data_IF_241088925329
#
_entry.id   IF_241088925329
#
_cell.length_a   1.000
_cell.length_b   1.000
_cell.length_c   1.000
_cell.angle_alpha   90.00
_cell.angle_beta   90.00
_cell.angle_gamma   90.00
#
_symmetry.space_group_name_H-M   'P 1'
#
loop_
_entity.id
_entity.type
_entity.pdbx_description
1 polymer ?
#
# COMPACT_ATOMS: atom_id res chain seq x y z
N UNK A 1 3.59 -44.31 37.22
CA UNK A 1 2.60 -43.64 36.48
C UNK A 1 3.49 -42.44 36.05
N UNK A 2 4.12 -42.69 34.97
CA UNK A 2 4.34 -41.10 34.39
C UNK A 2 3.53 -40.03 33.77
N UNK A 3 3.14 -39.41 34.28
CA UNK A 3 2.60 -38.18 34.20
C UNK A 3 3.75 -36.99 33.59
N UNK A 4 3.10 -36.32 32.40
CA UNK A 4 3.28 -35.13 32.48
C UNK A 4 2.72 -35.24 30.66
N UNK A 5 1.95 -34.34 30.21
CA UNK A 5 2.01 -34.24 28.68
C UNK A 5 2.40 -32.70 28.40
N UNK A 6 3.69 -32.93 27.57
CA UNK A 6 4.22 -31.53 26.77
C UNK A 6 3.72 -31.09 25.64
N UNK A 7 2.46 -31.53 25.07
CA UNK A 7 2.15 -31.46 23.38
C UNK A 7 1.00 -30.29 23.26
N UNK A 8 0.75 -29.23 24.38
CA UNK A 8 -0.03 -27.95 24.59
C UNK A 8 -0.19 -26.38 23.87
N UNK A 9 1.53 -27.05 24.10
CA UNK A 9 1.85 -25.13 24.01
C UNK A 9 2.93 -24.78 23.31
N UNK A 10 3.50 -25.61 22.19
CA UNK A 10 4.65 -25.02 21.40
C UNK A 10 4.47 -25.08 20.05
N UNK A 11 2.97 -24.96 19.44
CA UNK A 11 2.72 -24.81 18.28
C UNK A 11 2.31 -23.43 17.85
N UNK A 12 1.70 -22.25 18.53
CA UNK A 12 1.40 -20.69 18.95
C UNK A 12 2.22 -20.10 18.65
N UNK A 13 3.73 -20.15 19.71
CA UNK A 13 4.44 -19.09 20.43
C UNK A 13 5.33 -19.28 18.87
N UNK A 14 5.89 -19.89 18.17
CA UNK A 14 6.37 -19.78 16.75
C UNK A 14 5.29 -19.38 15.70
N UNK A 15 4.07 -19.79 15.12
CA UNK A 15 3.52 -18.91 14.58
C UNK A 15 3.40 -17.85 14.56
N UNK A 16 2.97 -17.25 15.54
CA UNK A 16 3.09 -15.84 15.83
C UNK A 16 4.14 -14.97 15.73
N UNK A 17 5.76 -15.69 16.14
CA UNK A 17 6.94 -15.04 15.73
C UNK A 17 7.06 -14.91 14.17
N UNK A 18 6.76 -15.95 13.47
CA UNK A 18 6.78 -15.80 11.95
C UNK A 18 6.04 -14.59 11.48
N UNK A 19 4.62 -14.68 12.32
CA UNK A 19 4.30 -13.26 11.40
C UNK A 19 4.44 -12.14 11.96
N UNK A 20 4.75 -11.65 12.61
CA UNK A 20 5.31 -10.57 13.61
C UNK A 20 6.73 -10.38 12.44
N UNK A 21 7.46 -11.00 12.42
CA UNK A 21 8.87 -10.51 11.23
C UNK A 21 8.45 -10.56 10.08
N UNK A 22 7.35 -10.98 9.44
CA UNK A 22 6.73 -10.75 8.19
C UNK A 22 6.11 -9.07 7.78
N UNK A 23 4.90 -8.83 9.03
CA UNK A 23 5.27 -7.68 9.25
C UNK A 23 6.07 -6.74 9.66
N UNK A 24 6.78 -6.90 10.29
CA UNK A 24 7.89 -6.18 10.42
C UNK A 24 8.82 -5.74 9.11
N UNK A 25 9.49 -6.62 8.24
CA UNK A 25 9.86 -6.52 7.31
C UNK A 25 9.08 -6.03 6.05
N UNK A 26 7.73 -6.26 6.00
CA UNK A 26 6.60 -5.28 5.30
C UNK A 26 6.68 -3.95 5.36
N UNK A 27 6.52 -3.46 6.74
CA UNK A 27 6.79 -2.14 7.15
C UNK A 27 7.93 -1.54 6.86
N UNK A 28 9.29 -2.03 7.40
CA UNK A 28 10.54 -1.91 6.79
C UNK A 28 10.80 -1.30 5.41
N UNK A 29 10.24 -2.19 4.63
CA UNK A 29 10.43 -1.99 2.70
C UNK A 29 9.17 -0.20 2.77
N UNK A 30 7.99 -0.39 3.36
CA UNK A 30 7.11 0.27 3.02
C UNK A 30 7.63 1.65 2.82
N UNK A 31 8.39 2.02 4.72
CA UNK A 31 8.81 2.70 5.05
C UNK A 31 10.39 3.47 4.27
N UNK A 32 11.17 2.63 3.72
CA UNK A 32 12.60 2.98 2.59
C UNK A 32 11.53 3.61 1.30
N UNK A 33 10.61 3.02 0.87
CA UNK A 33 9.73 3.46 -0.50
C UNK A 33 9.39 5.16 0.00
N UNK A 34 8.70 5.30 1.05
CA UNK A 34 8.48 6.52 1.44
C UNK A 34 9.23 7.73 1.78
N UNK A 35 10.33 6.99 2.31
CA UNK A 35 11.78 7.70 2.08
C UNK A 35 12.38 8.18 1.13
N UNK A 36 12.37 7.51 -0.25
CA UNK A 36 12.93 7.19 -1.67
C UNK A 36 12.14 8.27 -2.21
N UNK A 37 10.14 8.49 -2.18
CA UNK A 37 9.86 9.62 -2.53
C UNK A 37 10.15 10.88 -1.96
N UNK A 38 10.34 11.46 -0.40
CA UNK A 38 10.40 11.53 -0.07
C UNK A 38 12.02 12.68 -0.30
N UNK A 39 12.78 11.58 -0.32
CA UNK A 39 14.35 12.21 -1.28
C UNK A 39 13.85 12.75 -3.13
N UNK A 40 13.58 12.20 -3.38
CA UNK A 40 13.40 12.21 -4.74
C UNK A 40 12.34 13.82 -5.04
N UNK A 41 11.16 14.05 -4.21
CA UNK A 41 10.45 14.78 -4.55
C UNK A 41 11.26 16.83 -4.14
N UNK A 42 12.77 16.56 -3.28
CA UNK A 42 13.05 17.26 -3.02
C UNK A 42 14.03 18.15 -4.34
N UNK A 43 14.00 17.05 -5.50
CA UNK A 43 14.65 17.54 -6.85
C UNK A 43 13.33 18.19 -7.34
N UNK A 44 11.89 18.76 -7.39
CA UNK A 44 11.06 19.25 -7.44
C UNK A 44 10.81 20.95 -7.08
N UNK A 45 11.84 20.89 -5.91
CA UNK A 45 12.12 22.50 -5.05
C UNK A 45 10.54 23.34 -4.78
N UNK A 46 9.75 22.63 -4.65
CA UNK A 46 8.46 22.96 -4.42
C UNK A 46 8.02 22.36 -3.21
N UNK A 47 7.95 23.16 -2.22
CA UNK A 47 7.44 22.99 -0.69
C UNK A 47 5.56 22.44 -0.96
N UNK A 48 5.17 23.13 -1.84
CA UNK A 48 3.35 22.55 -1.47
C UNK A 48 3.26 21.10 -2.06
N UNK A 49 4.31 20.31 -3.25
CA UNK A 49 4.64 19.30 -3.26
C UNK A 49 5.04 18.54 -2.50
N UNK A 50 6.28 19.04 -1.95
CA UNK A 50 6.67 18.29 -0.20
C UNK A 50 5.50 18.01 0.50
N UNK A 51 4.83 18.99 0.84
CA UNK A 51 3.49 19.06 1.93
C UNK A 51 2.69 18.11 1.30
N UNK A 52 2.01 17.92 0.18
CA UNK A 52 1.31 17.26 -0.42
C UNK A 52 1.63 15.55 -0.45
N UNK A 53 2.91 15.37 -1.01
CA UNK A 53 3.47 13.88 -0.57
C UNK A 53 3.79 13.42 0.97
N UNK A 54 3.94 14.57 1.93
CA UNK A 54 3.57 14.17 3.15
C UNK A 54 2.55 13.68 3.97
N UNK A 55 1.43 14.64 3.49
CA UNK A 55 0.07 14.18 3.53
C UNK A 55 -0.39 12.97 3.14
N UNK A 56 -0.05 12.36 1.65
CA UNK A 56 0.28 10.78 1.41
C UNK A 56 0.36 9.91 2.42
N UNK A 57 1.81 10.53 2.63
CA UNK A 57 2.40 9.19 3.03
C UNK A 57 2.09 8.97 4.77
N UNK A 58 1.60 9.74 5.45
CA UNK A 58 0.59 9.85 6.70
C UNK A 58 -0.42 8.96 6.59
N UNK A 59 -1.34 8.82 5.44
CA UNK A 59 -2.15 7.84 5.51
C UNK A 59 -1.84 6.48 5.37
N UNK A 60 -0.73 6.71 4.19
CA UNK A 60 0.22 5.12 4.49
C UNK A 60 0.43 4.63 5.86
N UNK A 61 1.43 5.71 6.49
CA UNK A 61 1.76 5.01 7.48
C UNK A 61 0.37 4.67 8.94
N UNK A 62 -0.54 5.31 8.85
CA UNK A 62 -2.09 4.58 9.71
C UNK A 62 -2.19 3.21 8.77
N UNK A 63 -2.10 3.07 7.75
CA UNK A 63 -2.57 1.56 7.32
C UNK A 63 -1.31 0.78 8.10
N UNK A 64 0.04 1.04 7.82
CA UNK A 64 1.21 0.76 8.19
C UNK A 64 1.11 0.02 9.75
N UNK A 65 0.64 0.89 10.61
CA UNK A 65 0.06 0.81 11.82
C UNK A 65 -1.09 0.08 12.19
N UNK A 66 -2.01 -0.13 11.69
CA UNK A 66 -3.24 -0.80 11.42
C UNK A 66 -2.81 -2.67 11.41
N UNK A 67 -2.07 -2.52 10.26
CA UNK A 67 -1.25 -3.93 9.73
C UNK A 67 -0.23 -4.27 10.71
N UNK A 68 0.48 -3.58 11.88
CA UNK A 68 1.29 -4.02 12.78
C UNK A 68 0.24 -4.05 14.10
N UNK A 69 -0.74 -3.32 14.11
CA UNK A 69 -1.52 -3.68 15.43
C UNK A 69 -2.32 -5.14 15.31
N UNK A 70 -2.20 -5.84 13.85
CA UNK A 70 -3.00 -6.71 13.76
C UNK A 70 -2.59 -7.40 12.35
N UNK A 71 -1.49 -8.51 12.45
CA UNK A 71 -0.52 -8.99 11.83
C UNK A 71 -1.35 -10.38 10.75
N UNK A 72 -2.62 -10.41 11.24
CA UNK A 72 -3.50 -11.06 10.66
C UNK A 72 -3.96 -10.25 8.91
N UNK A 73 -3.74 -9.22 9.07
CA UNK A 73 -4.52 -8.60 7.96
C UNK A 73 -3.08 -8.47 7.10
N UNK A 74 -2.26 -8.86 7.29
CA UNK A 74 -0.54 -8.46 6.24
C UNK A 74 -1.47 -9.09 4.81
N UNK A 75 -1.83 -10.20 4.75
CA UNK A 75 -1.82 -10.27 3.44
C UNK A 75 -3.22 -9.58 2.81
N UNK A 76 -4.38 -9.03 3.26
CA UNK A 76 -4.89 -7.97 2.85
C UNK A 76 -4.08 -6.76 2.80
N UNK A 77 -3.45 -6.08 3.36
CA UNK A 77 -2.10 -4.74 3.11
C UNK A 77 -1.41 -5.02 1.81
N UNK A 78 -0.79 -6.31 1.68
CA UNK A 78 0.40 -6.31 0.93
C UNK A 78 0.45 -5.62 -0.10
N UNK A 79 -0.60 -6.03 -1.01
CA UNK A 79 -0.97 -5.63 -2.49
C UNK A 79 -0.54 -4.09 -2.31
N UNK A 80 -1.18 -3.02 -0.97
CA UNK A 80 -0.76 -1.58 -0.81
C UNK A 80 0.30 -1.51 -0.42
N UNK A 81 1.19 -1.69 0.50
CA UNK A 81 2.40 -2.16 0.83
C UNK A 81 3.31 -2.06 -0.40
N UNK A 82 3.05 -3.02 -1.20
CA UNK A 82 4.05 -3.56 -2.10
C UNK A 82 4.24 -2.81 -3.29
N UNK A 83 2.80 -3.56 -3.96
CA UNK A 83 2.71 -2.92 -5.45
C UNK A 83 2.57 -1.64 -5.72
N UNK A 84 1.55 -0.82 -4.64
CA UNK A 84 1.18 0.22 -5.22
C UNK A 84 1.94 1.81 -4.27
N UNK A 85 2.67 1.44 -3.19
CA UNK A 85 3.89 2.10 -2.98
C UNK A 85 5.50 2.28 -3.61
N UNK A 86 5.64 0.86 -4.25
CA UNK A 86 6.70 1.06 -5.81
C UNK A 86 6.30 1.45 -6.67
N UNK A 87 5.13 1.70 -7.41
CA UNK A 87 4.35 2.63 -8.37
C UNK A 87 4.36 4.17 -8.17
N UNK A 88 3.81 4.46 -6.70
CA UNK A 88 4.04 5.60 -6.12
C UNK A 88 5.47 6.15 -6.04
N UNK A 89 6.40 5.20 -5.90
CA UNK A 89 7.82 5.97 -5.60
C UNK A 89 8.40 5.91 -7.14
N UNK A 90 7.84 5.17 -8.46
CA UNK A 90 8.57 5.27 -9.55
C UNK A 90 8.14 6.43 -10.33
N UNK A 91 6.30 6.75 -9.89
CA UNK A 91 5.83 8.16 -10.73
C UNK A 91 6.53 9.47 -10.11
N UNK A 92 7.07 9.03 -8.41
CA UNK A 92 7.43 10.02 -7.60
C UNK A 92 9.01 10.62 -8.33
N UNK A 93 9.86 9.95 -8.69
CA UNK A 93 11.14 10.29 -9.21
C UNK A 93 10.75 10.28 -11.04
N UNK A 94 10.39 9.86 -11.51
CA UNK A 94 9.83 10.34 -13.22
C UNK A 94 9.47 11.94 -12.90
N UNK A 95 8.39 11.95 -11.88
CA UNK A 95 7.81 13.14 -12.27
C UNK A 95 8.63 14.58 -11.39
N UNK A 96 9.61 14.37 -10.48
CA UNK A 96 10.81 14.87 -9.73
C UNK A 96 11.80 15.37 -10.91
N UNK A 97 11.65 14.43 -11.66
CA UNK A 97 12.85 14.72 -12.55
C UNK A 97 12.55 15.71 -14.00
N UNK A 98 11.18 15.44 -14.12
CA UNK A 98 10.65 15.80 -15.07
C UNK A 98 10.56 17.35 -14.71
N UNK A 99 9.66 17.51 -13.40
CA UNK A 99 9.30 18.94 -13.08
C UNK A 99 10.36 19.92 -13.00
N UNK A 100 11.40 19.51 -12.43
CA UNK A 100 13.10 20.08 -11.61
C UNK A 100 13.25 20.37 -13.51
N UNK A 101 13.02 20.16 -14.58
CA UNK A 101 13.92 20.58 -15.96
C UNK A 101 12.75 21.50 -16.64
N UNK A 102 11.46 21.06 -16.15
CA UNK A 102 10.05 21.77 -17.29
C UNK A 102 9.63 22.58 -16.75
N UNK A 103 9.37 22.73 -15.26
CA UNK A 103 8.50 23.00 -14.78
C UNK A 103 6.78 22.86 -15.41
N UNK A 104 6.95 21.56 -15.89
CA UNK A 104 5.76 21.33 -16.53
C UNK A 104 4.41 21.65 -15.73
N UNK A 105 3.40 22.06 -15.74
CA UNK A 105 2.32 22.25 -14.81
C UNK A 105 1.06 20.96 -15.08
N UNK A 106 1.44 20.63 -16.52
CA UNK A 106 0.33 19.64 -16.72
C UNK A 106 0.62 18.21 -15.81
N UNK A 107 2.15 17.91 -15.73
CA UNK A 107 2.63 16.85 -15.33
C UNK A 107 2.59 16.98 -13.19
N UNK A 108 2.37 18.68 -13.05
CA UNK A 108 2.17 18.65 -12.13
C UNK A 108 0.54 18.18 -11.51
N UNK A 109 -0.08 18.69 -12.27
CA UNK A 109 -1.24 18.48 -12.14
C UNK A 109 -1.71 16.87 -11.74
N UNK A 110 -1.74 16.24 -13.24
CA UNK A 110 -1.57 15.11 -13.28
C UNK A 110 -0.84 13.78 -11.93
N UNK A 111 0.29 14.45 -11.56
CA UNK A 111 1.10 13.96 -10.14
C UNK A 111 -0.02 13.87 -9.10
N UNK A 112 -0.37 15.16 -8.65
CA UNK A 112 -1.10 15.62 -7.39
C UNK A 112 -2.45 14.60 -8.05
N UNK A 113 -2.87 14.73 -8.77
CA UNK A 113 -4.27 13.42 -8.88
C UNK A 113 -3.80 12.08 -8.65
N UNK A 114 -2.63 11.29 -9.28
CA UNK A 114 -2.60 10.57 -8.60
C UNK A 114 -2.02 9.80 -7.37
N UNK A 115 -1.83 10.95 -6.78
CA UNK A 115 -1.52 11.10 -5.18
C UNK A 115 -2.87 11.07 -4.24
N UNK A 116 -4.03 12.05 -4.57
CA UNK A 116 -5.14 12.13 -4.59
C UNK A 116 -6.35 10.48 -4.58
N UNK A 117 -5.48 10.08 -5.73
CA UNK A 117 -6.35 8.40 -6.07
C UNK A 117 -5.96 7.43 -5.24
N UNK A 118 -4.45 7.70 -4.99
CA UNK A 118 -3.72 6.47 -4.19
C UNK A 118 -4.08 6.78 -2.91
N UNK A 119 -4.02 8.38 -2.25
CA UNK A 119 -5.04 8.41 -1.08
C UNK A 119 -6.09 7.94 -0.47
N UNK A 120 -7.14 8.00 -1.39
CA UNK A 120 -8.26 7.17 -1.55
C UNK A 120 -8.51 6.19 -1.16
N UNK A 121 -7.77 5.67 -2.05
CA UNK A 121 -7.55 3.85 -2.37
C UNK A 121 -7.09 3.23 -0.59
N UNK A 122 -5.85 4.24 -0.08
CA UNK A 122 -5.57 3.75 1.26
C UNK A 122 -6.26 3.71 2.36
N UNK A 123 -7.28 4.71 2.08
CA UNK A 123 -8.26 5.05 3.40
C UNK A 123 -9.12 4.14 3.49
N UNK A 124 -10.03 4.18 2.04
CA UNK A 124 -11.08 3.00 1.93
C UNK A 124 -10.18 1.75 2.36
N UNK A 125 -9.22 0.91 2.55
CA UNK A 125 -8.65 -0.02 2.52
C UNK A 125 -8.12 -0.02 4.26
N UNK A 126 -7.53 0.94 4.81
CA UNK A 126 -7.53 1.21 6.22
C UNK A 126 -8.88 1.17 6.82
N UNK A 127 -10.16 1.71 6.11
CA UNK A 127 -11.12 1.46 7.21
C UNK A 127 -11.68 0.00 6.85
N UNK A 128 -11.51 -0.54 5.51
CA UNK A 128 -11.82 -1.83 5.47
C UNK A 128 -10.73 -2.83 6.46
N UNK A 129 -9.81 -2.78 6.85
CA UNK A 129 -9.26 -3.27 7.67
C UNK A 129 -9.22 -3.34 9.21
N UNK A 130 -10.37 -2.31 10.05
CA UNK A 130 -10.64 -1.50 10.50
C UNK A 130 -12.18 -2.26 11.05
N UNK A 131 -12.56 -2.47 9.94
CA UNK A 131 -14.10 -2.88 10.19
C UNK A 131 -14.29 -4.53 9.12
N UNK A 132 -14.44 -5.52 10.33
CA UNK A 132 -14.39 -6.61 9.75
C UNK A 132 -14.80 -7.48 8.88
N UNK A 133 -13.59 -7.78 7.82
CA UNK A 133 -13.87 -9.23 7.11
C UNK A 133 -15.28 -9.09 5.47
N UNK A 134 -16.25 -9.00 5.99
CA UNK A 134 -17.31 -8.35 4.66
C UNK A 134 -16.96 -7.31 3.61
N UNK A 135 -16.26 -6.30 3.93
CA UNK A 135 -16.18 -5.24 3.37
C UNK A 135 -14.78 -5.44 1.82
N UNK A 136 -14.10 -6.41 2.04
CA UNK A 136 -12.71 -6.80 1.79
C UNK A 136 -12.59 -7.33 0.02
N UNK A 137 -13.98 -7.59 0.01
CA UNK A 137 -14.19 -8.89 -1.12
C UNK A 137 -14.66 -8.29 -2.63
N UNK A 138 -15.59 -7.05 -1.24
CA UNK A 138 -16.49 -5.76 -2.81
C UNK A 138 -15.54 -4.82 -3.21
N UNK A 139 -14.06 -4.32 -2.71
CA UNK A 139 -13.23 -3.29 -2.94
C UNK A 139 -12.20 -4.35 -3.56
N UNK A 140 -11.79 -5.22 -3.52
CA UNK A 140 -10.81 -6.06 -4.53
C UNK A 140 -11.38 -6.19 -6.37
N UNK A 141 -12.70 -6.46 -6.27
CA UNK A 141 -13.72 -6.74 -7.58
C UNK A 141 -13.76 -4.65 -7.80
N UNK A 142 -13.58 -3.77 -7.44
CA UNK A 142 -13.52 -2.21 -8.00
C UNK A 142 -12.69 -2.11 -8.38
N UNK A 143 -11.19 -2.43 -7.37
CA UNK A 143 -9.65 -2.33 -7.89
C UNK A 143 -9.77 -3.31 -8.90
N UNK A 144 -10.15 -4.34 -9.45
CA UNK A 144 -9.74 -5.03 -10.17
C UNK A 144 -10.77 -4.38 -11.80
N UNK A 145 -11.81 -4.21 -11.63
CA UNK A 145 -12.53 -3.23 -12.80
C UNK A 145 -12.13 -1.71 -13.11
N UNK A 146 -11.54 -1.23 -11.92
CA UNK A 146 -10.70 -0.02 -12.30
C UNK A 146 -9.42 -0.30 -12.79
N UNK A 147 -8.94 -1.57 -12.36
CA UNK A 147 -7.26 -1.47 -13.48
C UNK A 147 -7.46 -2.26 -15.26
N UNK A 148 -8.73 -2.80 -15.00
CA UNK A 148 -9.15 -3.96 -16.26
C UNK A 148 -9.96 -2.39 -17.47
N UNK A 149 -10.25 -1.56 -16.49
CA UNK A 149 -10.75 -0.51 -17.51
C UNK A 149 -9.39 0.75 -17.77
N UNK A 150 -8.53 0.69 -17.12
CA UNK A 150 -7.03 1.19 -17.54
C UNK A 150 -6.55 1.00 -18.02
N UNK A 151 -6.48 -0.66 -18.20
CA UNK A 151 -5.40 -1.19 -19.09
C UNK A 151 -5.68 -1.69 -20.07
N UNK A 152 -7.46 -1.26 -20.81
CA UNK A 152 -8.29 -1.37 -22.17
C UNK A 152 -8.26 -3.60 -22.02
N UNK A 153 -8.19 -4.04 -20.88
CA UNK A 153 -7.83 -5.38 -20.66
C UNK A 153 -9.82 -5.37 -20.65
N UNK A 154 -10.92 -5.71 -21.54
CA UNK A 154 -11.73 -6.72 -20.79
C UNK A 154 -11.39 -8.26 -20.41
N UNK A 155 -11.51 -8.70 -19.70
CA UNK A 155 -11.65 -10.19 -18.98
C UNK A 155 -12.47 -11.31 -20.27
N UNK A 156 -11.90 -11.60 -20.93
CA UNK A 156 -12.22 -12.94 -22.08
C UNK A 156 -13.51 -13.14 -21.23
N UNK A 157 -14.81 -13.44 -20.94
CA UNK A 157 -15.75 -14.18 -20.76
C UNK A 157 -15.67 -15.73 -21.15
N UNK A 158 -15.40 -16.09 -20.24
CA UNK A 158 -15.09 -17.97 -20.27
C UNK A 158 -17.05 -18.35 -21.26
N UNK A 159 -16.97 -18.46 -22.59
CA UNK A 159 -18.33 -19.02 -23.37
C UNK A 159 -18.53 -20.52 -22.40
N UNK A 160 -19.65 -20.50 -21.70
CA UNK A 160 -19.99 -22.07 -21.49
C UNK A 160 -20.71 -22.85 -22.66
N UNK A 161 -19.58 -23.82 -22.91
CA UNK A 161 -19.82 -25.15 -23.18
C UNK A 161 -20.88 -25.61 -22.84
#
# INVERSE_FOLDING_TARGET
SFGLDPMRDKGMEGIDEFQTDRVARAVDEAEDLLEAMTDAMKRARNRKLEQRLEAFQNHVRTLLRAVENDPGQLTAARRYMGVYLRGARDATVKFADLYARTRDEQARTEYIDLLDDLEENFMLRTETLIDSDRQALDIEIDVLRERLEREGLRPATPEPR
#
